data_IF_705441941632
#
_entry.id   IF_705441941632
#
_cell.length_a   1.000
_cell.length_b   1.000
_cell.length_c   1.000
_cell.angle_alpha   90.00
_cell.angle_beta   90.00
_cell.angle_gamma   90.00
#
_symmetry.space_group_name_H-M   'P 1'
#
loop_
_entity.id
_entity.type
_entity.pdbx_description
1 polymer ?
#
# COMPACT_ATOMS: atom_id res chain seq x y z
N UNK A 1 27.57 9.75 1.57
CA UNK A 1 26.35 9.91 1.33
C UNK A 1 25.72 10.43 0.36
N UNK A 2 25.51 9.51 -0.41
CA UNK A 2 24.49 10.02 -2.28
C UNK A 2 23.37 11.19 -1.59
N UNK A 3 22.74 11.51 -3.07
CA UNK A 3 21.45 11.76 -3.05
C UNK A 3 20.60 10.98 -2.26
N UNK A 4 20.63 9.41 -2.90
CA UNK A 4 20.12 8.41 -3.20
C UNK A 4 19.57 8.32 -1.30
N UNK A 5 20.96 8.18 -0.82
CA UNK A 5 21.26 7.64 0.80
C UNK A 5 20.27 8.56 1.47
N UNK A 6 20.25 10.14 1.17
CA UNK A 6 19.41 11.27 2.06
C UNK A 6 17.84 10.86 1.62
N UNK A 7 17.57 10.75 0.38
CA UNK A 7 16.06 9.99 0.34
C UNK A 7 15.82 9.02 0.83
N UNK A 8 16.48 8.28 1.01
CA UNK A 8 15.91 6.55 1.61
C UNK A 8 16.06 6.72 3.25
N UNK A 9 16.99 7.50 3.73
CA UNK A 9 16.86 7.92 5.22
C UNK A 9 15.27 8.88 5.92
N UNK A 10 14.94 9.71 5.10
CA UNK A 10 13.05 10.91 4.98
C UNK A 10 12.59 9.54 4.83
N UNK A 11 12.97 8.40 3.99
CA UNK A 11 11.31 7.76 3.74
C UNK A 11 11.40 6.40 5.06
N UNK A 12 12.75 6.34 5.33
CA UNK A 12 12.62 5.30 6.54
C UNK A 12 12.30 6.01 7.68
N UNK A 13 12.99 7.29 8.31
CA UNK A 13 12.12 8.07 8.96
C UNK A 13 10.75 8.01 8.92
N UNK A 14 10.08 8.34 8.05
CA UNK A 14 8.87 8.29 7.65
C UNK A 14 7.86 7.31 8.10
N UNK A 15 8.67 6.38 7.70
CA UNK A 15 7.89 4.71 8.17
C UNK A 15 8.04 4.41 9.69
N UNK A 16 9.15 4.81 10.27
CA UNK A 16 9.12 4.57 11.44
C UNK A 16 8.39 5.55 12.29
N UNK A 17 7.77 6.45 11.70
CA UNK A 17 6.62 7.47 12.28
C UNK A 17 5.36 7.27 12.12
N UNK A 18 5.18 5.99 11.20
CA UNK A 18 3.68 5.53 11.22
C UNK A 18 3.21 5.20 12.07
N UNK A 19 4.13 4.38 12.96
CA UNK A 19 3.44 3.45 14.23
C UNK A 19 5.09 2.61 14.68
N UNK A 20 3.92 1.55 16.19
CA UNK A 20 5.07 0.38 16.10
C UNK A 20 4.18 -0.38 17.07
N UNK A 21 4.18 -1.69 17.04
CA UNK A 21 3.77 -2.82 17.47
C UNK A 21 4.58 -2.67 19.03
N UNK A 22 3.08 -3.06 19.96
CA UNK A 22 3.36 -2.90 21.21
C UNK A 22 2.56 -4.32 21.91
N UNK A 23 3.52 -5.16 22.37
CA UNK A 23 2.72 -6.75 22.66
C UNK A 23 1.32 -6.92 22.00
N UNK A 24 2.13 -7.10 20.56
CA UNK A 24 0.87 -7.88 19.65
C UNK A 24 -0.27 -6.54 18.99
N UNK A 25 -0.10 -5.14 19.51
CA UNK A 25 -1.47 -4.11 19.38
C UNK A 25 -0.40 -3.46 18.72
N UNK A 26 -0.60 -2.68 17.15
CA UNK A 26 -0.20 -1.63 16.22
C UNK A 26 -0.89 -0.55 17.17
N UNK A 27 0.18 0.68 17.37
CA UNK A 27 -0.12 1.81 17.98
C UNK A 27 0.54 2.64 16.72
N UNK A 28 -0.36 3.45 16.53
CA UNK A 28 0.05 4.36 15.27
C UNK A 28 0.44 6.30 16.16
N UNK A 29 1.53 6.03 15.18
CA UNK A 29 2.17 7.67 15.72
C UNK A 29 1.40 9.15 15.51
N UNK A 30 1.89 9.81 16.37
CA UNK A 30 0.87 11.06 16.44
C UNK A 30 0.66 11.46 14.54
N UNK A 31 1.74 11.80 14.02
CA UNK A 31 1.50 12.02 12.93
C UNK A 31 1.53 11.16 11.80
N UNK A 32 0.95 9.67 11.83
CA UNK A 32 0.63 8.90 10.65
C UNK A 32 -0.26 9.22 9.87
N UNK A 33 -0.93 10.52 9.78
CA UNK A 33 -2.08 10.58 8.46
C UNK A 33 -1.06 11.08 7.38
N UNK A 34 -0.21 12.22 7.96
CA UNK A 34 0.87 13.04 7.17
C UNK A 34 1.94 11.96 6.83
N UNK A 35 2.66 11.28 7.60
CA UNK A 35 3.41 10.22 7.34
C UNK A 35 3.02 9.60 5.76
N UNK A 36 1.86 8.72 5.85
CA UNK A 36 1.33 8.07 4.72
C UNK A 36 0.80 9.45 3.54
N UNK A 37 0.91 10.40 3.74
CA UNK A 37 0.14 11.23 2.94
C UNK A 37 1.97 11.81 1.93
N UNK A 38 2.88 11.60 2.91
CA UNK A 38 4.52 11.81 2.69
C UNK A 38 5.12 10.70 1.70
N UNK A 39 4.28 9.37 2.18
CA UNK A 39 5.33 8.05 1.50
C UNK A 39 4.16 8.54 0.18
N UNK A 40 3.12 9.19 0.01
CA UNK A 40 1.96 9.07 -1.39
C UNK A 40 2.78 9.85 -2.75
N UNK A 41 3.35 10.91 -1.64
CA UNK A 41 4.64 12.14 -2.36
C UNK A 41 5.36 11.43 -2.76
N UNK A 42 6.30 10.93 -2.32
CA UNK A 42 7.17 10.01 -2.78
C UNK A 42 7.08 8.88 -3.66
N UNK A 43 6.11 8.44 -3.48
CA UNK A 43 5.99 7.32 -4.86
C UNK A 43 5.43 8.18 -6.09
N UNK A 44 4.82 9.54 -6.03
CA UNK A 44 5.05 9.96 -7.41
C UNK A 44 5.66 10.93 -7.93
N UNK A 45 6.65 10.59 -7.32
CA UNK A 45 8.47 11.36 -7.39
C UNK A 45 9.53 10.39 -8.03
N UNK A 46 8.70 8.37 -7.69
CA UNK A 46 9.52 7.94 -8.39
C UNK A 46 10.65 7.93 -9.62
N UNK A 47 11.63 7.32 -9.63
CA UNK A 47 12.22 6.91 -10.96
C UNK A 47 11.91 5.93 -11.65
N UNK A 48 12.60 5.54 -13.05
CA UNK A 48 11.89 4.93 -13.80
C UNK A 48 12.05 3.36 -13.55
N UNK A 49 13.12 3.61 -12.52
CA UNK A 49 13.55 2.04 -11.81
C UNK A 49 12.80 1.96 -10.81
N UNK A 50 11.98 2.19 -10.32
CA UNK A 50 10.80 2.58 -9.37
C UNK A 50 11.68 2.10 -7.89
N UNK A 51 12.25 2.93 -7.62
CA UNK A 51 13.47 2.87 -6.53
C UNK A 51 13.00 3.32 -5.25
N UNK A 52 11.48 3.93 -5.42
CA UNK A 52 11.12 4.12 -4.11
C UNK A 52 9.91 2.97 -3.80
N UNK A 53 9.39 2.72 -5.16
CA UNK A 53 8.47 1.40 -4.63
C UNK A 53 9.26 0.06 -4.13
N UNK A 54 10.56 0.27 -4.48
CA UNK A 54 11.11 -1.43 -4.36
C UNK A 54 11.79 -1.27 -2.94
N UNK A 55 12.16 0.29 -2.26
CA UNK A 55 12.79 0.49 -1.43
C UNK A 55 11.85 0.08 0.15
N UNK A 56 10.74 0.94 -0.44
CA UNK A 56 9.28 0.17 0.44
C UNK A 56 8.91 -1.08 0.66
N UNK A 57 8.85 -1.80 -0.07
CA UNK A 57 9.01 -3.21 -0.61
C UNK A 57 9.56 -3.60 0.19
N UNK A 58 11.08 -3.61 0.17
CA UNK A 58 12.40 -4.03 1.26
C UNK A 58 12.16 -3.91 2.38
N UNK A 59 11.39 -2.90 2.59
CA UNK A 59 10.72 -2.41 4.29
C UNK A 59 9.87 -3.59 4.90
N UNK A 60 8.96 -3.98 4.15
CA UNK A 60 7.85 -4.61 4.10
C UNK A 60 6.79 -3.62 4.53
N UNK A 61 6.77 -2.45 4.32
CA UNK A 61 6.08 -1.34 4.73
C UNK A 61 4.60 -2.18 4.59
N UNK A 62 4.10 -2.78 3.74
CA UNK A 62 2.79 -3.49 3.67
C UNK A 62 2.00 -4.30 4.97
N UNK A 63 3.36 -4.83 5.42
CA UNK A 63 3.00 -6.22 5.96
C UNK A 63 3.36 -5.61 7.35
N UNK A 64 3.73 -4.54 8.06
CA UNK A 64 4.45 -3.86 9.27
C UNK A 64 4.16 -3.21 9.54
N UNK A 65 3.01 -1.95 9.03
CA UNK A 65 2.44 -0.93 9.27
C UNK A 65 0.97 -0.93 8.66
N UNK A 66 0.58 -1.10 7.04
CA UNK A 66 -0.39 -0.64 6.54
C UNK A 66 -1.28 -1.68 6.95
N UNK A 67 -0.85 -3.06 6.71
CA UNK A 67 -2.44 -4.02 6.96
C UNK A 67 -2.42 -3.86 8.60
N UNK A 68 -1.82 -3.86 9.65
CA UNK A 68 -2.32 -3.18 10.57
C UNK A 68 -3.02 -1.57 11.16
N UNK A 69 -2.33 -1.07 10.43
CA UNK A 69 -3.30 0.42 10.48
C UNK A 69 -4.80 -0.05 9.85
N UNK A 70 -5.27 -1.07 8.62
CA UNK A 70 -6.16 -1.32 8.10
C UNK A 70 -6.68 -2.21 9.12
N UNK A 71 -6.16 -2.67 9.63
CA UNK A 71 -6.98 -3.76 10.93
C UNK A 71 -7.92 -3.12 12.32
N UNK A 72 -6.95 -1.81 12.80
CA UNK A 72 -6.94 -1.51 13.87
C UNK A 72 -7.55 -0.62 13.57
N UNK A 73 -7.42 0.70 12.83
CA UNK A 73 -7.94 2.06 12.62
C UNK A 73 -8.82 1.70 11.01
N UNK A 74 -9.74 0.75 11.10
CA UNK A 74 -10.51 0.89 9.86
C UNK A 74 -11.81 1.76 10.13
N UNK A 75 -11.83 2.70 11.27
CA UNK A 75 -13.14 3.79 11.43
C UNK A 75 -11.93 4.96 11.79
N UNK A 76 -11.35 5.13 11.57
CA UNK A 76 -10.76 6.61 11.20
C UNK A 76 -10.49 6.75 9.63
N UNK A 77 -11.21 7.27 9.18
CA UNK A 77 -11.25 7.84 7.98
C UNK A 77 -10.00 8.28 6.66
N UNK A 78 -9.27 9.24 7.51
CA UNK A 78 -8.15 9.66 6.92
C UNK A 78 -7.21 8.25 7.16
N UNK A 79 -6.75 7.80 7.99
CA UNK A 79 -6.16 6.58 8.34
C UNK A 79 -6.47 5.16 6.75
N UNK A 80 -7.59 4.93 7.02
CA UNK A 80 -8.19 3.92 6.22
C UNK A 80 -7.86 4.72 4.54
N UNK A 81 -8.44 5.78 4.26
CA UNK A 81 -8.17 5.77 3.29
C UNK A 81 -6.69 6.58 2.38
N UNK A 82 -6.19 6.60 3.47
CA UNK A 82 -4.65 6.93 2.59
C UNK A 82 -3.86 5.81 3.21
N UNK A 83 -4.18 4.59 3.97
CA UNK A 83 -3.25 3.22 3.88
C UNK A 83 -3.96 2.63 2.81
N UNK A 84 -4.97 2.57 2.69
CA UNK A 84 -5.87 1.88 1.39
C UNK A 84 -5.56 2.75 0.06
N UNK A 85 -4.74 3.60 -0.12
CA UNK A 85 -4.59 4.25 -1.12
C UNK A 85 -2.70 3.76 -1.55
N UNK A 86 -2.31 3.82 -0.71
CA UNK A 86 -0.62 2.90 -0.72
C UNK A 86 -0.99 1.72 -1.08
N UNK A 87 -1.67 0.79 -0.32
CA UNK A 87 -2.24 -0.68 -0.78
C UNK A 87 -2.54 -0.49 -1.76
N UNK A 88 -3.03 0.18 -2.62
CA UNK A 88 -3.43 0.04 -4.10
C UNK A 88 -1.97 0.42 -5.07
N UNK A 89 -1.29 1.48 -4.45
CA UNK A 89 -0.34 1.53 -5.49
C UNK A 89 1.01 0.18 -5.37
N UNK A 90 1.00 -0.58 -3.56
CA UNK A 90 2.02 -0.89 -3.52
C UNK A 90 1.10 -2.81 -4.07
N UNK A 91 0.36 -3.31 -4.49
CA UNK A 91 -0.98 -4.07 -5.16
C UNK A 91 -1.10 -4.00 -6.60
N UNK A 92 -0.09 -3.04 -7.31
CA UNK A 92 -0.41 -3.13 -8.60
C UNK A 92 0.26 -3.87 -9.21
N UNK A 93 -0.09 -4.69 -10.61
CA UNK A 93 0.59 -5.44 -10.80
C UNK A 93 1.89 -4.98 -11.57
N UNK A 94 3.14 -5.48 -11.70
CA UNK A 94 4.06 -5.15 -12.03
C UNK A 94 3.82 -4.62 -13.19
N UNK A 95 3.53 -5.48 -14.19
CA UNK A 95 3.21 -5.54 -15.65
C UNK A 95 2.80 -4.01 -16.63
N UNK A 96 2.10 -3.38 -15.38
CA UNK A 96 1.67 -2.13 -15.31
C UNK A 96 2.59 -1.00 -15.46
N UNK A 97 3.86 -1.06 -14.62
CA UNK A 97 4.61 -0.61 -14.83
C UNK A 97 5.82 -0.37 -15.65
N UNK A 98 5.56 -1.28 -16.73
CA UNK A 98 6.30 -1.27 -17.99
C UNK A 98 5.65 -1.56 -18.98
N UNK A 99 4.45 -0.89 -18.56
CA UNK A 99 3.23 -0.53 -20.06
C UNK A 99 2.85 -2.18 -20.98
N UNK A 100 2.28 -2.61 -19.40
CA UNK A 100 2.14 -4.36 -20.35
C UNK A 100 2.91 -5.01 -21.44
N UNK A 101 3.98 -4.52 -21.35
CA UNK A 101 5.31 -5.44 -22.05
C UNK A 101 6.29 -6.09 -20.98
N UNK A 102 6.62 -7.40 -21.41
CA UNK A 102 8.19 -8.28 -20.54
C UNK A 102 9.40 -7.29 -20.65
N UNK A 103 10.13 -6.47 -19.79
CA UNK A 103 11.22 -6.21 -19.73
C UNK A 103 12.38 -7.34 -20.48
N UNK A 104 12.95 -6.98 -21.65
CA UNK A 104 13.83 -7.48 -22.63
C UNK A 104 14.77 -7.38 -22.20
N UNK A 105 15.43 -6.66 -21.46
CA UNK A 105 17.27 -6.03 -20.83
C UNK A 105 17.13 -6.97 -19.27
N UNK A 106 18.61 -7.15 -19.34
CA UNK A 106 18.65 -7.71 -17.89
C UNK A 106 18.60 -7.17 -16.77
N UNK A 107 18.48 -5.70 -16.53
CA UNK A 107 18.94 -4.39 -15.47
C UNK A 107 17.34 -4.56 -15.44
N UNK A 108 16.38 -4.19 -16.46
CA UNK A 108 14.89 -3.84 -16.14
C UNK A 108 14.07 -5.23 -15.52
N UNK A 109 14.62 -6.13 -16.63
CA UNK A 109 14.21 -7.46 -16.33
C UNK A 109 14.24 -8.19 -14.57
N UNK A 110 15.65 -7.42 -14.16
CA UNK A 110 15.94 -7.90 -12.43
C UNK A 110 14.96 -6.72 -11.53
N UNK A 111 14.60 -5.61 -12.06
CA UNK A 111 13.55 -4.89 -11.36
C UNK A 111 12.22 -5.41 -11.59
N UNK A 112 11.81 -6.13 -12.05
CA UNK A 112 10.45 -6.83 -12.58
C UNK A 112 10.04 -7.86 -11.92
N UNK A 113 11.33 -8.61 -11.87
CA UNK A 113 11.28 -9.81 -10.94
C UNK A 113 11.29 -9.66 -9.41
N UNK A 114 12.15 -8.50 -8.86
CA UNK A 114 12.01 -8.40 -7.68
C UNK A 114 10.45 -7.45 -6.97
N UNK A 115 9.82 -6.70 -8.06
CA UNK A 115 8.78 -6.32 -7.49
C UNK A 115 7.66 -7.33 -7.77
N UNK A 116 7.61 -8.45 -8.69
CA UNK A 116 7.03 -9.61 -8.47
C UNK A 116 7.16 -10.17 -7.01
N UNK A 117 8.29 -10.75 -6.70
CA UNK A 117 8.85 -11.20 -5.22
C UNK A 117 7.87 -10.35 -4.45
N UNK A 118 8.06 -9.07 -4.18
CA UNK A 118 7.43 -8.11 -3.19
C UNK A 118 5.83 -8.51 -3.50
N UNK A 119 5.10 -8.59 -4.38
CA UNK A 119 3.71 -8.95 -4.77
C UNK A 119 3.49 -10.09 -4.31
N UNK A 120 4.29 -11.33 -4.59
CA UNK A 120 4.29 -12.73 -3.62
C UNK A 120 3.75 -12.63 -2.14
N UNK A 121 4.76 -11.73 -1.93
CA UNK A 121 4.75 -11.68 -0.45
C UNK A 121 3.41 -10.85 0.10
N UNK A 122 3.33 -10.09 -0.43
CA UNK A 122 2.09 -8.96 -0.15
C UNK A 122 1.10 -10.15 -0.13
N UNK A 123 0.48 -10.88 -1.19
CA UNK A 123 -0.53 -12.17 -1.82
C UNK A 123 -0.35 -13.09 -0.24
N UNK A 124 0.85 -13.61 0.60
CA UNK A 124 0.98 -14.21 1.39
C UNK A 124 0.30 -13.32 3.32
N UNK A 125 0.68 -12.16 2.76
CA UNK A 125 0.34 -11.66 3.72
C UNK A 125 -1.07 -11.26 4.18
N UNK A 126 -1.43 -11.03 3.18
CA UNK A 126 -3.45 -10.89 2.59
C UNK A 126 -3.99 -12.35 3.53
N UNK A 127 -3.35 -13.59 3.60
CA UNK A 127 -3.80 -14.89 4.30
C UNK A 127 -4.50 -14.53 5.56
N UNK A 128 -3.98 -13.10 6.28
CA UNK A 128 -4.99 -12.77 7.28
C UNK A 128 -6.17 -12.66 7.30
N UNK A 129 -6.84 -13.14 7.64
CA UNK A 129 -9.08 -13.17 8.15
C UNK A 129 -9.47 -11.44 7.97
N UNK A 130 -8.30 -10.61 9.51
CA UNK A 130 -8.18 -9.64 9.99
C UNK A 130 -8.37 -8.61 9.05
N UNK A 131 -7.73 -8.60 7.67
CA UNK A 131 -7.87 -7.52 7.07
C UNK A 131 -8.43 -7.60 5.60
N UNK A 132 -9.34 -8.90 5.68
CA UNK A 132 -11.39 -9.24 4.82
C UNK A 132 -11.90 -8.51 5.46
N UNK A 133 -12.01 -9.19 6.87
CA UNK A 133 -13.53 -8.39 7.90
C UNK A 133 -13.35 -7.16 7.65
N UNK A 134 -11.77 -6.20 7.87
CA UNK A 134 -11.63 -4.87 8.08
C UNK A 134 -12.09 -4.13 7.08
N UNK A 135 -11.60 -4.72 5.49
CA UNK A 135 -12.16 -4.27 4.00
C UNK A 135 -13.77 -4.46 3.85
N UNK A 136 -13.78 -5.58 4.50
CA UNK A 136 -15.77 -5.77 4.16
C UNK A 136 -16.60 -5.04 4.74
N UNK A 137 -16.17 -4.53 5.95
CA UNK A 137 -17.06 -4.16 7.05
C UNK A 137 -17.25 -2.53 6.14
N UNK A 138 -16.06 -2.21 5.84
CA UNK A 138 -15.73 -0.66 5.37
C UNK A 138 -16.79 -0.29 3.90
N UNK A 139 -16.84 -1.88 3.26
CA UNK A 139 -17.76 -2.07 1.88
C UNK A 139 -18.80 -2.29 2.38
N UNK A 140 -19.39 -2.93 3.21
CA UNK A 140 -20.62 -2.74 4.01
C UNK A 140 -21.46 -1.55 4.24
N UNK A 141 -20.80 -0.94 4.62
CA UNK A 141 -21.47 0.38 5.52
C UNK A 141 -21.21 1.40 4.55
N UNK A 142 -20.54 1.66 3.57
CA UNK A 142 -20.49 2.41 2.44
C UNK A 142 -21.40 2.33 1.36
N UNK A 143 -21.90 0.79 1.22
CA UNK A 143 -22.99 -0.06 0.29
C UNK A 143 -24.23 0.01 0.88
N UNK A 144 -24.27 0.64 2.01
CA UNK A 144 -25.69 0.63 2.90
C UNK A 144 -26.85 2.06 2.18
N UNK A 145 -25.92 3.08 1.40
CA UNK A 145 -26.00 4.28 1.15
C UNK A 145 -26.12 4.30 -0.37
N UNK A 146 -27.56 4.23 -0.98
CA UNK A 146 -27.63 4.48 -1.81
C UNK A 146 -26.66 5.11 -3.22
N UNK A 147 -26.56 4.89 -4.26
CA UNK A 147 -25.07 5.66 -5.36
C UNK A 147 -25.67 7.20 -5.66
N UNK A 148 -26.59 7.66 -5.44
CA UNK A 148 -26.81 8.75 -5.61
C UNK A 148 -26.66 9.72 -4.21
N UNK A 149 -26.37 9.23 -3.23
CA UNK A 149 -26.68 9.70 -2.21
C UNK A 149 -24.72 9.32 -1.55
N UNK A 150 -24.25 9.05 -1.99
CA UNK A 150 -22.58 8.37 -2.21
C UNK A 150 -22.07 9.89 -2.85
N UNK A 151 -20.93 10.71 -1.67
CA UNK A 151 -20.22 11.56 -2.07
C UNK A 151 -18.77 10.71 -3.23
N UNK A 152 -18.10 11.42 -3.52
CA UNK A 152 -17.04 11.12 -4.73
C UNK A 152 -15.90 10.92 -3.83
N UNK A 153 -15.68 11.28 -2.61
CA UNK A 153 -14.62 9.37 -1.84
C UNK A 153 -14.98 8.53 -1.66
N UNK A 154 -16.56 8.46 -0.81
CA UNK A 154 -17.13 7.44 -0.57
C UNK A 154 -16.95 5.99 -1.88
N UNK A 155 -17.25 6.76 -3.13
CA UNK A 155 -17.04 6.05 -4.50
C UNK A 155 -16.16 5.81 -4.83
N UNK A 156 -14.50 6.30 -4.37
CA UNK A 156 -13.40 6.43 -4.64
C UNK A 156 -12.98 5.27 -3.84
N UNK A 157 -13.28 5.44 -2.18
CA UNK A 157 -13.06 4.39 -1.16
C UNK A 157 -13.72 2.71 -1.85
N UNK A 158 -15.01 3.34 -2.21
CA UNK A 158 -15.24 1.57 -2.77
C UNK A 158 -14.51 1.27 -3.85
N UNK A 159 -13.89 1.83 -4.73
CA UNK A 159 -13.29 1.46 -6.11
C UNK A 159 -11.27 0.96 -5.57
N UNK A 160 -11.43 1.62 -4.66
CA UNK A 160 -10.14 1.18 -4.28
C UNK A 160 -10.15 -0.15 -3.19
N UNK A 161 -10.73 0.02 -2.51
CA UNK A 161 -10.89 -1.82 -1.76
C UNK A 161 -11.33 -2.86 -2.80
N UNK A 162 -12.24 -2.75 -4.28
CA UNK A 162 -12.17 -3.74 -5.11
C UNK A 162 -11.00 -3.86 -5.61
N UNK A 163 -10.50 -2.60 -5.87
CA UNK A 163 -8.76 -2.68 -6.97
C UNK A 163 -7.88 -3.79 -5.28
N UNK A 164 -7.66 -3.30 -4.46
CA UNK A 164 -6.53 -4.01 -3.83
C UNK A 164 -7.70 -5.24 -3.24
N UNK A 165 -8.38 -5.86 -3.38
CA UNK A 165 -8.84 -7.22 -3.92
C UNK A 165 -8.98 -7.63 -4.73
N UNK A 166 -8.81 -7.27 -6.01
CA UNK A 166 -8.82 -7.18 -7.49
C UNK A 166 -7.15 -8.13 -7.38
N UNK A 167 -6.25 -6.71 -7.32
CA UNK A 167 -4.58 -6.91 -7.18
C UNK A 167 -4.03 -8.47 -6.77
N UNK A 168 -4.48 -8.58 -5.49
CA UNK A 168 -4.18 -9.35 -4.50
C UNK A 168 -4.75 -10.69 -4.99
N UNK A 169 -5.64 -10.89 -5.86
CA UNK A 169 -6.07 -12.09 -6.23
C UNK A 169 -5.52 -12.34 -7.83
N UNK A 170 -5.10 -11.06 -7.96
CA UNK A 170 -4.07 -11.43 -9.68
C UNK A 170 -3.02 -11.94 -9.50
N UNK A 171 -2.77 -11.99 -8.47
CA UNK A 171 -0.97 -11.55 -7.69
C UNK A 171 -0.52 -13.57 -8.26
N UNK A 172 0.14 -14.18 -9.31
CA UNK A 172 1.21 -15.35 -9.11
C UNK A 172 1.26 -16.13 -7.93
N UNK A 173 1.15 -16.87 -7.64
CA UNK A 173 1.35 -18.13 -6.66
C UNK A 173 3.11 -17.56 -6.03
#
# INVERSE_FOLDING_TARGET
MTLEDLAEADILATCNALGVEINGVYEKGSDSVECLKDLLRYLRKDDDNFSILRYLGSLHLLQTDLLPLIKRYNRDSEIFNFALRLLVTLTSPAILLFQDELPEDKVTRNVYLQLISYLQEYKRAFLDVKVWEALSENLKELLKQRPIERNEEENLTIERILIVIRNILHIPP
#
